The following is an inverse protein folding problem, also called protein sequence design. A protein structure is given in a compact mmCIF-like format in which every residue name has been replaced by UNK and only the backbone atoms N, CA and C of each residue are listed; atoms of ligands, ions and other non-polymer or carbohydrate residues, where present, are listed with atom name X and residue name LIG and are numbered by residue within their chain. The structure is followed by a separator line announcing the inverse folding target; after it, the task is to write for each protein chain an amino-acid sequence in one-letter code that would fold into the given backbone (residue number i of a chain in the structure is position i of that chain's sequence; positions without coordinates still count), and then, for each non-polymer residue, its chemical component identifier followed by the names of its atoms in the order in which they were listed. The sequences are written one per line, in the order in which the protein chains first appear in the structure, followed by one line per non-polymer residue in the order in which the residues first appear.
data_IF_212318375691
#
_entry.id   IF_212318375691
#
_cell.length_a   1.000
_cell.length_b   1.000
_cell.length_c   1.000
_cell.angle_alpha   90.00
_cell.angle_beta   90.00
_cell.angle_gamma   90.00
#
_symmetry.space_group_name_H-M   'P 1'
#
loop_
_entity.id
_entity.type
_entity.pdbx_description
1 polymer ?
#
# COMPACT_ATOMS: atom_id res chain seq x y z
N UNK A 1 11.42 -5.10 -18.88
CA UNK A 1 12.14 -3.52 -18.57
C UNK A 1 11.53 -2.16 -18.95
N UNK A 2 9.92 -2.25 -19.04
CA UNK A 2 9.55 -1.02 -19.71
C UNK A 2 8.75 0.18 -18.51
N UNK A 3 8.84 -0.06 -17.69
CA UNK A 3 7.92 0.80 -16.42
C UNK A 3 9.21 2.21 -16.34
N UNK A 4 10.32 1.88 -16.21
CA UNK A 4 11.14 3.04 -15.41
C UNK A 4 11.25 4.21 -16.50
N UNK A 5 11.54 3.57 -17.95
CA UNK A 5 11.48 4.56 -18.88
C UNK A 5 10.01 5.57 -19.30
N UNK A 6 9.42 4.93 -18.92
CA UNK A 6 8.16 5.98 -18.93
C UNK A 6 7.90 6.91 -17.81
N UNK A 7 8.28 6.43 -16.67
CA UNK A 7 8.18 7.41 -15.85
C UNK A 7 9.36 8.57 -16.10
N UNK A 8 10.34 8.24 -17.03
CA UNK A 8 11.23 9.63 -17.05
C UNK A 8 10.92 10.44 -18.41
N UNK A 9 9.78 10.12 -18.91
CA UNK A 9 9.29 11.11 -20.33
C UNK A 9 8.03 11.48 -19.32
N UNK A 10 7.31 11.03 -18.73
CA UNK A 10 5.61 11.48 -18.11
C UNK A 10 5.42 10.77 -16.57
N UNK A 11 6.00 12.15 -15.80
CA UNK A 11 6.15 11.79 -14.67
C UNK A 11 4.53 11.94 -13.88
N UNK A 12 3.73 12.34 -14.47
CA UNK A 12 2.36 12.86 -14.47
C UNK A 12 1.07 11.55 -14.66
N UNK A 13 2.13 10.59 -15.52
CA UNK A 13 0.98 9.33 -16.21
C UNK A 13 0.33 8.36 -14.70
N UNK A 14 -0.96 9.51 -14.54
CA UNK A 14 -1.64 9.08 -13.52
C UNK A 14 -2.05 7.30 -13.77
N UNK A 15 -1.74 6.66 -15.31
CA UNK A 15 -1.98 4.66 -15.49
C UNK A 15 -0.12 4.69 -15.35
N UNK A 16 0.57 5.16 -15.00
CA UNK A 16 1.91 4.81 -14.55
C UNK A 16 2.16 4.41 -13.02
N UNK A 17 1.52 5.80 -12.48
CA UNK A 17 1.98 5.80 -10.89
C UNK A 17 0.52 4.16 -10.65
N UNK A 18 -0.68 4.16 -10.87
CA UNK A 18 -1.79 3.05 -10.83
C UNK A 18 -0.79 1.77 -10.80
N UNK A 19 0.16 1.78 -12.34
CA UNK A 19 0.55 0.37 -12.57
C UNK A 19 1.52 0.07 -11.67
N UNK A 20 2.37 1.45 -11.04
CA UNK A 20 3.70 0.87 -10.23
C UNK A 20 2.84 0.65 -8.82
N UNK A 21 1.66 1.30 -8.54
CA UNK A 21 1.16 1.13 -6.84
C UNK A 21 0.35 -0.50 -6.97
N UNK A 22 0.40 -1.07 -8.02
CA UNK A 22 0.12 -2.26 -8.38
C UNK A 22 1.35 -3.52 -7.94
N UNK A 23 2.61 -2.44 -8.17
CA UNK A 23 3.58 -4.06 -7.65
C UNK A 23 3.80 -3.51 -6.46
N UNK A 24 3.77 -2.36 -6.60
CA UNK A 24 3.88 -2.50 -4.72
C UNK A 24 2.53 -2.67 -3.72
N UNK A 25 1.69 -3.55 -4.27
CA UNK A 25 0.27 -3.64 -3.36
C UNK A 25 1.04 -5.77 -3.38
N UNK A 26 1.28 -5.96 -4.70
CA UNK A 26 1.86 -7.12 -4.85
C UNK A 26 3.17 -7.36 -3.98
N UNK A 27 4.08 -7.00 -3.45
CA UNK A 27 5.13 -6.92 -2.35
C UNK A 27 4.85 -6.23 -1.54
N UNK A 28 3.62 -6.15 -1.12
CA UNK A 28 3.17 -5.82 0.22
C UNK A 28 3.89 -4.74 0.55
N UNK A 29 4.38 -4.08 -0.26
CA UNK A 29 4.94 -2.34 0.46
C UNK A 29 4.01 -1.08 0.41
N UNK A 30 3.18 -1.24 1.07
CA UNK A 30 1.69 -0.85 1.50
C UNK A 30 2.35 1.04 1.10
N UNK A 31 3.11 1.27 2.18
CA UNK A 31 3.58 3.00 1.75
C UNK A 31 3.83 3.19 0.84
N UNK A 32 4.73 2.82 0.01
CA UNK A 32 5.05 2.78 -1.13
C UNK A 32 3.99 3.13 -2.30
N UNK A 33 3.05 2.01 -2.27
CA UNK A 33 2.24 2.00 -2.84
C UNK A 33 0.74 3.39 -2.74
N UNK A 34 0.65 3.58 -1.53
CA UNK A 34 0.14 4.76 -1.06
C UNK A 34 0.70 5.91 -1.67
N UNK A 35 1.84 6.15 -1.50
CA UNK A 35 2.46 7.18 -1.91
C UNK A 35 2.09 8.01 -3.75
N UNK A 36 2.22 6.25 -4.50
CA UNK A 36 1.61 6.45 -5.83
C UNK A 36 0.28 7.05 -6.16
N UNK A 37 -0.45 6.33 -5.54
CA UNK A 37 -2.13 6.47 -5.42
C UNK A 37 -2.74 7.73 -5.13
N UNK A 38 -1.59 8.32 -3.98
CA UNK A 38 -1.77 9.67 -3.41
C UNK A 38 -1.77 10.77 -4.50
N UNK A 39 -1.09 10.54 -5.36
CA UNK A 39 0.27 11.56 -6.46
C UNK A 39 -0.90 11.28 -7.49
N UNK A 40 -1.46 10.36 -7.76
CA UNK A 40 -2.28 9.67 -8.90
C UNK A 40 -3.64 10.32 -8.90
N UNK A 41 -4.25 10.62 -7.40
CA UNK A 41 -5.73 11.07 -7.07
C UNK A 41 -5.27 12.68 -6.63
N UNK A 42 -3.79 13.43 -6.69
CA UNK A 42 -3.51 14.46 -7.21
C UNK A 42 -3.60 15.00 -8.52
N UNK A 43 -2.78 14.66 -9.46
CA UNK A 43 -3.01 14.28 -10.80
C UNK A 43 -4.52 14.56 -11.36
N UNK A 44 -5.48 13.33 -10.78
CA UNK A 44 -6.82 13.02 -11.81
C UNK A 44 -7.55 13.08 -9.82
N UNK A 45 -7.86 13.56 -9.40
CA UNK A 45 -8.87 13.27 -8.23
C UNK A 45 -10.04 12.70 -8.68
N UNK A 46 -10.45 13.00 -9.92
CA UNK A 46 -11.87 12.17 -10.65
C UNK A 46 -11.35 10.81 -11.01
N UNK A 47 -10.59 9.91 -10.88
CA UNK A 47 -10.08 8.83 -11.82
C UNK A 47 -10.66 7.65 -10.51
N UNK A 48 -12.15 7.19 -10.93
CA UNK A 48 -12.84 6.11 -9.63
C UNK A 48 -12.00 5.26 -9.75
N UNK A 49 -10.70 4.54 -10.44
CA UNK A 49 -10.23 3.45 -10.82
C UNK A 49 -9.18 3.97 -9.36
N UNK A 50 -8.50 4.86 -9.71
CA UNK A 50 -7.53 4.74 -8.80
C UNK A 50 -8.06 5.38 -6.85
N UNK A 51 -9.16 5.72 -6.94
CA UNK A 51 -9.75 5.87 -5.66
C UNK A 51 -10.36 4.23 -5.04
N UNK A 52 -10.59 3.68 -6.31
CA UNK A 52 -11.15 1.93 -5.64
C UNK A 52 -9.88 1.29 -5.20
N UNK A 53 -8.82 1.75 -5.84
CA UNK A 53 -7.56 0.91 -5.62
C UNK A 53 -7.23 1.24 -3.79
N UNK A 54 -7.04 2.90 -3.94
CA UNK A 54 -6.80 3.49 -2.73
C UNK A 54 -7.62 3.05 -1.47
N UNK A 55 -9.18 2.91 -1.59
CA UNK A 55 -9.73 2.29 -0.65
C UNK A 55 -9.17 0.78 -0.35
N UNK A 56 -9.02 0.12 -1.30
CA UNK A 56 -8.52 -1.84 -0.78
C UNK A 56 -7.27 -1.35 -0.63
N UNK A 57 -6.23 -0.53 -0.25
CA UNK A 57 -4.96 -0.07 0.16
C UNK A 57 -5.10 -0.08 1.27
N UNK A 58 -6.10 0.99 1.73
CA UNK A 58 -6.74 1.81 3.31
C UNK A 58 -7.08 -0.15 3.99
N UNK A 59 -7.31 -0.74 3.25
CA UNK A 59 -8.49 -1.87 4.16
C UNK A 59 -7.52 -2.86 4.12
N UNK A 60 -6.73 -3.20 3.70
CA UNK A 60 -5.05 -3.99 4.13
C UNK A 60 -4.12 -3.35 4.68
N UNK A 61 -4.41 -1.87 5.02
CA UNK A 61 -3.27 -1.57 6.17
C UNK A 61 -4.06 -1.86 7.65
N UNK A 62 -5.22 -1.93 7.17
CA UNK A 62 -6.01 -1.98 8.69
C UNK A 62 -6.15 -3.05 8.74
N UNK A 63 -6.19 -4.10 8.22
CA UNK A 63 -6.11 -5.84 8.38
C UNK A 63 -4.52 -6.02 8.93
N UNK A 64 -3.43 -5.38 8.20
CA UNK A 64 -2.52 -5.89 9.08
C UNK A 64 -1.73 -5.54 10.20
N UNK A 65 -2.55 -3.95 10.34
CA UNK A 65 -2.82 -3.23 11.58
C UNK A 65 -3.34 -4.23 12.77
N UNK A 66 -4.39 -4.68 12.36
CA UNK A 66 -5.08 -5.33 13.42
C UNK A 66 -4.51 -6.85 13.57
N UNK A 67 -3.67 -7.66 12.46
CA UNK A 67 -2.68 -8.55 12.71
C UNK A 67 -1.76 -8.88 13.59
N UNK A 68 -0.94 -6.97 13.00
CA UNK A 68 0.07 -6.92 14.72
C UNK A 68 0.34 -6.39 15.39
N UNK A 69 -1.16 -6.07 15.99
CA UNK A 69 -1.90 -5.67 17.65
C UNK A 69 -2.15 -7.34 17.95
N UNK A 70 -2.64 -8.44 17.31
CA UNK A 70 -3.43 -9.52 17.61
C UNK A 70 -2.58 -10.35 17.76
N UNK A 71 -0.92 -10.73 16.99
CA UNK A 71 -0.11 -10.94 17.05
C UNK A 71 0.91 -10.78 18.31
N UNK A 72 1.09 -9.68 18.76
CA UNK A 72 1.65 -8.86 19.45
C UNK A 72 1.40 -9.72 21.09
N UNK A 73 -0.13 -9.13 21.34
CA UNK A 73 -1.13 -9.46 22.52
C UNK A 73 -0.49 -11.34 22.97
N UNK A 74 -0.60 -11.85 21.80
CA UNK A 74 -0.73 -13.16 22.26
C UNK A 74 0.86 -13.49 22.49
N UNK A 75 1.58 -12.70 21.58
CA UNK A 75 3.56 -13.10 22.06
C UNK A 75 3.52 -12.99 23.76
N UNK A 76 2.97 -11.77 23.71
CA UNK A 76 3.65 -10.95 25.17
C UNK A 76 2.61 -12.15 26.34
N UNK A 77 1.47 -12.41 25.73
CA UNK A 77 0.70 -13.84 26.89
C UNK A 77 1.58 -14.85 26.92
N UNK A 78 2.21 -15.33 26.06
CA UNK A 78 3.01 -16.88 26.13
C UNK A 78 4.14 -16.37 26.68
N UNK A 79 4.89 -14.91 26.25
CA UNK A 79 6.14 -15.05 27.08
C UNK A 79 5.87 -14.87 28.46
N UNK A 80 5.21 -14.27 28.78
CA UNK A 80 4.62 -14.19 30.93
C UNK A 80 4.27 -15.73 31.13
N UNK A 81 4.33 -16.69 30.19
CA UNK A 81 3.91 -18.40 30.81
C UNK A 81 5.29 -18.91 31.46
N UNK A 82 6.28 -18.07 30.32
CA UNK A 82 7.77 -18.89 30.26
C UNK A 82 8.83 -18.40 31.59
N UNK A 83 8.37 -17.38 32.06
CA UNK A 83 8.87 -16.64 33.39
C UNK A 83 8.49 -17.39 34.60
N UNK A 84 8.52 -18.70 34.66
CA UNK A 84 8.59 -19.30 36.28
C UNK A 84 9.57 -20.14 36.82
#
# INVERSE_FOLDING_TARGET
MEIIKVLELEPLNVKALYRRSQSYLKASELEKAEIDLKKALTIDPNNRIVKLEYSKLKEMQKEYAKCQAEVFGTMFSRAAHLEI
#
